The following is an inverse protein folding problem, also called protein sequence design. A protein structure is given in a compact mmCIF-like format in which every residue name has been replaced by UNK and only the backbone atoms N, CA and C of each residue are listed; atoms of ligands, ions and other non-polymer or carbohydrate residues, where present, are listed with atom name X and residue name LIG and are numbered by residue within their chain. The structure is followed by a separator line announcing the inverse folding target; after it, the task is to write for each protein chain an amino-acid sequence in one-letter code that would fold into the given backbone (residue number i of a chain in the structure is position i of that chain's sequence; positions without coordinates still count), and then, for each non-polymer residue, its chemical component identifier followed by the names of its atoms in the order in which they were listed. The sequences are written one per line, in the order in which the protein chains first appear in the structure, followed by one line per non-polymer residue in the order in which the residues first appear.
data_IF_435632716220
#
_entry.id   IF_435632716220
#
_cell.length_a   1.000
_cell.length_b   1.000
_cell.length_c   1.000
_cell.angle_alpha   90.00
_cell.angle_beta   90.00
_cell.angle_gamma   90.00
#
_symmetry.space_group_name_H-M   'P 1'
#
loop_
_entity.id
_entity.type
_entity.pdbx_description
1 polymer ?
#
# COMPACT_ATOMS: atom_id res chain seq x y z
N UNK A 1 22.97 -12.73 16.33
CA UNK A 1 23.15 -11.40 16.56
C UNK A 1 23.23 -10.03 15.56
N UNK A 2 22.10 -10.08 14.47
CA UNK A 2 22.03 -9.40 13.40
C UNK A 2 20.53 -8.64 13.59
N UNK A 3 19.43 -9.38 14.19
CA UNK A 3 18.30 -8.39 14.13
C UNK A 3 18.34 -6.81 14.82
N UNK A 4 19.15 -6.50 15.79
CA UNK A 4 19.23 -5.34 16.91
C UNK A 4 19.65 -4.27 16.17
N UNK A 5 20.57 -4.18 14.78
CA UNK A 5 21.10 -3.36 13.72
C UNK A 5 20.14 -3.14 12.65
N UNK A 6 19.91 -4.61 12.29
CA UNK A 6 18.46 -4.40 11.38
C UNK A 6 17.70 -3.33 11.79
N UNK A 7 17.02 -3.80 12.78
CA UNK A 7 16.06 -3.12 13.76
C UNK A 7 16.44 -1.23 13.94
N UNK A 8 17.50 -0.96 14.03
CA UNK A 8 17.72 -0.17 14.23
C UNK A 8 17.83 1.15 12.78
N UNK A 9 18.58 0.24 12.14
CA UNK A 9 18.44 1.01 10.39
C UNK A 9 17.01 1.14 10.34
N UNK A 10 16.27 0.28 10.32
CA UNK A 10 14.76 0.38 9.97
C UNK A 10 14.06 1.53 10.78
N UNK A 11 14.48 1.55 11.97
CA UNK A 11 13.78 3.10 12.74
C UNK A 11 14.25 4.11 12.51
N UNK A 12 15.87 4.64 12.06
CA UNK A 12 15.85 5.57 11.70
C UNK A 12 15.74 6.05 10.18
N UNK A 13 15.14 4.98 8.97
CA UNK A 13 14.33 4.93 8.00
C UNK A 13 13.16 5.61 8.41
N UNK A 14 12.27 4.90 9.31
CA UNK A 14 11.23 5.46 9.35
C UNK A 14 11.29 6.87 9.80
N UNK A 15 12.09 7.69 11.09
CA UNK A 15 12.18 8.71 10.98
C UNK A 15 12.54 9.44 9.78
N UNK A 16 13.33 9.49 9.19
CA UNK A 16 13.67 10.19 7.85
C UNK A 16 13.11 9.84 6.67
N UNK A 17 11.87 9.05 6.82
CA UNK A 17 10.28 8.94 5.77
C UNK A 17 9.53 9.36 6.80
N UNK A 18 9.30 10.01 7.82
CA UNK A 18 8.73 10.94 8.65
C UNK A 18 7.68 10.20 8.82
N UNK A 19 7.53 9.10 8.83
CA UNK A 19 6.31 8.19 8.80
C UNK A 19 6.53 6.93 10.49
N UNK A 20 5.90 7.12 11.35
CA UNK A 20 6.44 6.45 12.75
C UNK A 20 5.83 4.74 12.54
N UNK A 21 4.75 5.04 11.90
CA UNK A 21 4.48 3.20 11.38
C UNK A 21 5.25 2.66 9.95
N UNK A 22 5.48 1.55 10.45
CA UNK A 22 5.96 0.75 9.09
C UNK A 22 5.35 0.82 7.27
N UNK A 23 3.98 0.60 7.41
CA UNK A 23 3.16 0.77 6.65
C UNK A 23 3.47 2.26 5.97
N UNK A 24 2.96 3.72 6.46
CA UNK A 24 3.21 4.77 6.14
C UNK A 24 4.35 4.96 4.87
N UNK A 25 5.96 4.23 6.40
CA UNK A 25 7.26 4.59 5.53
C UNK A 25 7.43 3.64 3.99
N UNK A 26 6.49 2.64 4.03
CA UNK A 26 6.46 1.96 2.50
C UNK A 26 6.08 2.63 1.73
N UNK A 27 4.95 3.35 1.81
CA UNK A 27 4.21 4.26 0.99
C UNK A 27 4.81 5.73 0.16
N UNK A 28 5.54 6.18 1.40
CA UNK A 28 6.43 7.27 1.53
C UNK A 28 7.56 7.11 0.47
N UNK A 29 8.03 5.89 0.95
CA UNK A 29 9.41 5.46 -0.16
C UNK A 29 9.18 5.39 -1.62
N UNK A 30 8.18 4.70 -1.92
CA UNK A 30 7.47 4.74 -2.95
C UNK A 30 7.06 6.12 -3.48
N UNK A 31 6.23 7.09 -2.95
CA UNK A 31 5.90 8.30 -3.34
C UNK A 31 7.04 9.00 -3.70
N UNK A 32 8.53 9.34 -2.65
CA UNK A 32 9.60 10.17 -2.62
C UNK A 32 10.54 10.03 -4.28
N UNK A 33 10.30 7.96 -4.71
CA UNK A 33 11.27 7.56 -5.52
C UNK A 33 12.31 6.96 -4.88
N UNK A 34 11.86 7.20 -3.34
CA UNK A 34 13.65 6.38 -2.61
C UNK A 34 13.70 4.92 -3.17
N UNK A 35 12.54 4.21 -3.30
CA UNK A 35 12.57 3.12 -3.93
C UNK A 35 11.75 3.00 -5.02
N UNK A 36 12.13 2.12 -5.97
CA UNK A 36 11.37 1.76 -7.03
C UNK A 36 9.74 1.21 -6.95
N UNK A 37 8.64 2.08 -7.02
CA UNK A 37 7.06 1.14 -7.16
C UNK A 37 7.63 -0.39 -7.49
N UNK A 38 6.35 -1.25 -7.02
CA UNK A 38 5.99 -2.05 -7.80
C UNK A 38 4.98 -2.21 -9.43
N UNK A 39 5.45 -2.92 -9.75
CA UNK A 39 4.61 -3.02 -11.22
C UNK A 39 3.23 -3.04 -10.90
N UNK A 40 2.27 -2.62 -11.74
CA UNK A 40 0.86 -2.57 -12.02
C UNK A 40 0.55 -4.12 -12.20
N UNK A 41 -0.14 -4.66 -11.61
CA UNK A 41 -1.44 -5.73 -11.86
C UNK A 41 -3.07 -5.59 -12.40
N UNK A 42 -2.77 -5.96 -13.36
CA UNK A 42 -4.52 -6.10 -13.89
C UNK A 42 -5.28 -6.41 -12.93
N UNK A 43 -5.06 -6.96 -11.90
CA UNK A 43 -6.09 -7.60 -10.62
C UNK A 43 -6.45 -7.02 -9.83
N UNK A 44 -6.25 -5.57 -9.87
CA UNK A 44 -7.10 -4.33 -9.37
C UNK A 44 -7.92 -3.27 -10.48
N UNK A 45 -8.36 -4.30 -11.19
CA UNK A 45 -9.53 -3.13 -12.00
C UNK A 45 -10.94 -3.67 -11.10
N UNK A 46 -11.25 -5.14 -10.46
CA UNK A 46 -12.65 -5.14 -10.03
C UNK A 46 -12.09 -4.67 -8.40
N UNK A 47 -11.41 -4.54 -8.18
CA UNK A 47 -11.10 -4.45 -6.55
C UNK A 47 -12.24 -3.52 -5.90
N UNK A 48 -13.28 -3.70 -5.43
CA UNK A 48 -14.23 -2.68 -4.89
C UNK A 48 -13.54 -2.75 -3.28
N UNK A 49 -13.38 -1.24 -3.07
CA UNK A 49 -13.36 -1.03 -1.48
C UNK A 49 -14.36 -0.15 -0.81
N UNK A 50 -14.87 -0.85 0.21
CA UNK A 50 -16.20 -0.22 1.30
C UNK A 50 -15.43 1.52 1.44
N UNK A 51 -16.44 2.41 1.73
CA UNK A 51 -15.61 3.66 1.90
C UNK A 51 -14.80 3.76 3.33
N UNK A 52 -15.13 2.53 4.05
CA UNK A 52 -14.21 2.52 5.49
C UNK A 52 -13.24 1.85 5.33
N UNK A 53 -12.76 0.91 4.31
CA UNK A 53 -12.07 0.34 4.21
C UNK A 53 -10.72 1.11 2.93
N UNK A 54 -11.55 1.69 2.54
CA UNK A 54 -10.32 2.92 1.63
C UNK A 54 -10.27 4.22 2.78
N UNK A 55 -10.64 4.51 3.63
CA UNK A 55 -9.95 5.66 5.12
C UNK A 55 -9.09 4.65 5.81
N UNK A 56 -9.24 3.01 5.97
CA UNK A 56 -8.08 2.52 7.06
C UNK A 56 -6.92 2.46 5.79
N UNK A 57 -6.82 1.92 4.22
CA UNK A 57 -5.72 2.00 3.21
C UNK A 57 -5.25 2.99 3.65
N UNK A 58 -6.04 4.37 3.29
CA UNK A 58 -5.48 6.03 3.56
C UNK A 58 -4.45 5.54 4.48
N UNK A 59 -5.36 5.88 5.66
CA UNK A 59 -4.56 6.09 6.81
C UNK A 59 -3.49 5.39 7.03
N UNK A 60 -3.47 4.02 7.11
CA UNK A 60 -2.16 3.48 6.79
C UNK A 60 -1.20 3.72 6.33
N UNK A 61 -1.37 4.06 4.68
CA UNK A 61 -0.73 4.68 3.59
C UNK A 61 -0.01 6.03 4.14
N UNK A 62 -0.57 6.69 4.97
CA UNK A 62 -0.87 8.59 5.88
C UNK A 62 0.30 7.99 6.85
N UNK A 63 0.82 6.84 7.64
CA UNK A 63 1.33 6.36 8.26
C UNK A 63 0.40 6.44 10.04
N UNK A 64 -0.75 6.28 10.31
CA UNK A 64 -1.47 6.26 10.83
C UNK A 64 -1.61 5.09 11.86
N UNK A 65 -1.84 5.15 13.28
CA UNK A 65 -1.89 4.28 13.73
C UNK A 65 -3.48 3.57 13.66
N UNK A 66 -3.77 2.48 14.02
CA UNK A 66 -5.10 2.31 13.92
C UNK A 66 -6.38 2.86 15.16
N UNK A 67 -5.70 3.34 16.11
CA UNK A 67 -6.58 4.47 17.50
C UNK A 67 -6.80 5.97 16.57
N UNK A 68 -5.97 6.00 16.23
CA UNK A 68 -6.28 7.21 15.25
C UNK A 68 -6.94 7.43 13.64
N UNK A 69 -6.65 6.10 13.19
CA UNK A 69 -7.89 6.17 12.30
C UNK A 69 -9.17 5.51 13.16
N UNK A 70 -9.06 4.84 13.95
CA UNK A 70 -10.57 4.69 14.34
C UNK A 70 -11.33 6.29 14.95
N UNK A 71 -10.44 7.09 16.09
CA UNK A 71 -11.20 8.46 15.86
C UNK A 71 -11.47 9.03 14.95
N UNK A 72 -11.03 9.02 14.18
CA UNK A 72 -10.70 9.96 12.58
C UNK A 72 -12.07 9.82 12.10
N UNK A 73 -11.95 8.52 11.80
CA UNK A 73 -13.62 7.74 11.25
C UNK A 73 -14.50 7.29 11.87
N UNK A 74 -14.59 8.11 13.38
CA UNK A 74 -15.55 7.85 14.10
C UNK A 74 -16.46 6.26 14.41
N UNK A 75 -15.41 5.61 14.27
CA UNK A 75 -15.60 4.20 14.24
C UNK A 75 -14.99 3.39 15.54
N UNK A 76 -15.55 2.58 16.14
CA UNK A 76 -14.29 1.36 17.47
C UNK A 76 -13.28 0.65 16.35
N UNK A 77 -12.08 0.96 17.57
CA UNK A 77 -11.29 0.23 17.38
C UNK A 77 -11.02 -1.62 16.74
N UNK A 78 -12.08 -2.09 17.03
CA UNK A 78 -12.23 -3.54 16.68
C UNK A 78 -12.87 -3.16 14.94
N UNK A 79 -13.76 -2.47 14.58
CA UNK A 79 -13.57 -1.80 13.22
C UNK A 79 -12.61 -1.95 11.90
N UNK A 80 -11.69 -1.17 12.79
CA UNK A 80 -11.01 -0.79 12.16
C UNK A 80 -9.85 -2.15 11.91
N UNK A 81 -9.94 -2.49 13.05
CA UNK A 81 -8.77 -4.28 13.06
C UNK A 81 -9.78 -5.33 12.05
N UNK A 82 -10.61 -5.11 12.10
CA UNK A 82 -11.75 -5.67 11.24
C UNK A 82 -11.26 -5.94 9.31
N UNK A 83 -11.56 -4.67 9.31
CA UNK A 83 -11.76 -3.82 7.96
C UNK A 83 -9.73 -4.21 7.92
N UNK A 84 -8.91 -3.91 8.20
CA UNK A 84 -7.49 -3.99 8.36
C UNK A 84 -7.18 -5.64 7.90
N UNK A 85 -7.52 -6.51 8.74
CA UNK A 85 -7.93 -8.06 8.23
C UNK A 85 -8.34 -8.59 7.13
N UNK A 86 -9.24 -7.54 6.80
CA UNK A 86 -10.58 -8.44 5.58
C UNK A 86 -9.86 -7.58 4.49
N UNK A 87 -8.82 -6.64 4.59
CA UNK A 87 -8.09 -5.97 3.43
C UNK A 87 -6.82 -6.84 3.23
N UNK A 88 -6.42 -7.31 4.15
CA UNK A 88 -4.94 -7.94 3.60
C UNK A 88 -5.65 -9.69 3.51
N UNK A 89 -6.37 -9.90 3.64
CA UNK A 89 -6.93 -11.15 3.08
C UNK A 89 -7.30 -10.98 1.77
N UNK A 90 -8.27 -9.73 1.37
CA UNK A 90 -8.74 -9.63 -0.20
C UNK A 90 -7.41 -9.32 -1.14
N UNK A 91 -6.39 -9.12 -0.76
CA UNK A 91 -5.23 -8.90 -1.70
C UNK A 91 -4.01 -9.59 -1.53
N UNK A 92 -4.03 -10.41 -0.30
CA UNK A 92 -3.47 -11.46 -0.40
C UNK A 92 -2.10 -10.80 0.62
N UNK A 93 -2.32 -10.27 1.76
CA UNK A 93 -0.89 -9.48 2.31
C UNK A 93 -1.23 -10.24 3.36
N UNK A 94 0.11 -10.44 4.38
CA UNK A 94 0.73 -11.23 5.22
C UNK A 94 0.83 -10.05 6.33
N UNK A 95 1.30 -8.50 5.89
CA UNK A 95 1.17 -7.50 7.48
C UNK A 95 0.95 -6.38 6.57
N UNK A 96 0.88 -5.47 7.17
CA UNK A 96 0.23 -4.09 6.79
C UNK A 96 1.15 -3.29 6.16
N UNK A 97 2.51 -3.33 6.18
CA UNK A 97 3.23 -3.18 5.43
C UNK A 97 3.33 -3.83 3.27
N UNK A 98 2.87 -5.24 3.86
CA UNK A 98 2.38 -5.62 2.47
C UNK A 98 1.41 -5.27 2.07
N UNK A 99 0.76 -4.86 2.88
CA UNK A 99 -0.50 -4.75 1.98
C UNK A 99 -0.81 -3.09 1.17
N UNK A 100 0.14 -2.18 2.23
CA UNK A 100 0.80 -1.05 1.30
C UNK A 100 1.48 -1.44 -0.08
N UNK A 101 2.36 -2.26 -0.01
CA UNK A 101 2.77 -2.83 -1.65
C UNK A 101 1.54 -3.59 -2.44
N UNK A 102 1.07 -4.32 -2.10
CA UNK A 102 -0.53 -4.65 -2.46
C UNK A 102 -1.04 -3.51 -3.60
N UNK A 103 -1.39 -2.99 -2.09
CA UNK A 103 -2.13 -1.76 -2.75
C UNK A 103 -1.36 -0.78 -3.85
N UNK A 104 -0.59 -0.60 -4.25
CA UNK A 104 0.33 -0.12 -5.07
C UNK A 104 0.70 -0.89 -6.88
N UNK A 105 0.62 -2.39 -6.13
CA UNK A 105 0.50 -3.84 -7.60
C UNK A 105 -0.99 -3.24 -8.06
N UNK A 106 -2.32 -2.93 -7.40
CA UNK A 106 -3.35 -3.06 -7.85
C UNK A 106 -3.75 -1.88 -8.30
N UNK A 107 -2.85 -0.37 -8.59
CA UNK A 107 -3.20 0.80 -8.62
C UNK A 107 -4.12 1.50 -7.67
N UNK A 108 -4.67 1.06 -6.30
CA UNK A 108 -5.87 1.44 -5.24
C UNK A 108 -4.43 2.66 -4.64
N UNK A 109 -3.24 2.50 -4.63
CA UNK A 109 -2.44 3.66 -4.36
C UNK A 109 -1.49 4.06 -5.30
N UNK A 110 -0.93 5.13 -5.11
CA UNK A 110 -0.02 5.66 -6.15
C UNK A 110 -0.60 6.30 -7.20
N UNK A 111 0.30 7.02 -7.72
CA UNK A 111 -0.32 7.26 -9.10
C UNK A 111 -1.12 6.78 -10.34
N UNK A 112 -2.16 6.91 -11.05
CA UNK A 112 -3.45 5.53 -11.41
C UNK A 112 -1.60 5.50 -12.76
N UNK A 113 -2.53 4.29 -12.86
CA UNK A 113 -1.55 3.20 -14.13
C UNK A 113 -1.86 4.50 -15.79
N UNK A 114 -0.73 4.99 -15.99
CA UNK A 114 -0.57 5.38 -17.44
C UNK A 114 -1.47 4.45 -17.97
N UNK A 115 -2.61 4.36 -18.51
CA UNK A 115 -2.93 3.43 -19.57
C UNK A 115 -3.10 3.23 -20.81
N UNK A 116 -1.50 4.39 -21.09
CA UNK A 116 -1.46 4.31 -22.54
C UNK A 116 0.03 3.48 -22.79
N UNK A 117 0.60 3.10 -21.68
CA UNK A 117 1.56 2.19 -21.43
C UNK A 117 1.68 1.17 -21.45
N UNK A 118 0.32 0.73 -20.83
CA UNK A 118 -0.17 -0.94 -20.68
C UNK A 118 -0.49 -1.48 -22.06
N UNK A 119 -1.08 -0.96 -22.75
CA UNK A 119 -1.88 -0.68 -24.11
C UNK A 119 -0.17 -1.11 -24.96
N UNK A 120 1.11 -0.69 -25.01
CA UNK A 120 1.44 -0.34 -25.73
C UNK A 120 2.49 -2.01 -25.94
N UNK A 121 2.46 -2.30 -24.90
CA UNK A 121 3.40 -3.74 -24.15
C UNK A 121 2.03 -4.78 -24.61
N UNK A 122 1.37 -4.82 -25.01
CA UNK A 122 0.27 -6.17 -24.90
C UNK A 122 0.05 -6.11 -26.48
N UNK A 123 0.26 -4.76 -26.89
CA UNK A 123 0.22 -4.92 -28.62
C UNK A 123 1.47 -5.11 -29.44
N UNK A 124 2.33 -5.88 -29.23
CA UNK A 124 3.66 -6.21 -29.58
C UNK A 124 4.19 -7.53 -29.94
N UNK A 125 2.26 -8.36 -29.92
CA UNK A 125 2.47 -9.44 -30.87
C UNK A 125 1.69 -9.49 -31.86
N UNK A 126 2.06 -9.75 -33.15
CA UNK A 126 0.81 -9.72 -34.15
C UNK A 126 0.92 -8.56 -35.64
N UNK A 127 2.22 -8.31 -35.76
CA UNK A 127 2.21 -7.97 -37.57
C UNK A 127 3.68 -8.48 -37.89
N UNK A 128 3.06 -9.47 -38.70
CA UNK A 128 3.82 -10.03 -39.76
C UNK A 128 3.10 -10.59 -40.80
N UNK A 129 2.68 -9.74 -42.04
CA UNK A 129 2.70 -9.86 -43.30
C UNK A 129 3.62 -9.81 -44.06
#
# INVERSE_FOLDING_TARGET
MGTSRVNDCVRFALVKLGSPERPGAVHRAYMLGEISPPEHTNDGADLVLSGGQHEVLRGLAGGQDLRWIAANGRVHLDVVRRDVRALMALVGAKTPAHLIRRGWELGVLGPAPDKARVARLSGAQGNSL
#
